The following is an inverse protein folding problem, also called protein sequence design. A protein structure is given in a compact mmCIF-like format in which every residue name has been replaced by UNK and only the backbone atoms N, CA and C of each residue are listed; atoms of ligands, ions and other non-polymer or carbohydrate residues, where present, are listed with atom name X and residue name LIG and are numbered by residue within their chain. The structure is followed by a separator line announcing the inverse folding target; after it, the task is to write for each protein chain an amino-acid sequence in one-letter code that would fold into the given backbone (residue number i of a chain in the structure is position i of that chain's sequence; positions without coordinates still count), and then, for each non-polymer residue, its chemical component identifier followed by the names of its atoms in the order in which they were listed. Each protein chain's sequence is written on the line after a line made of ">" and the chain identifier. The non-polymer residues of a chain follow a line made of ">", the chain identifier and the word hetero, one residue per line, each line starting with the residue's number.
data_IF_261567018009
#
_entry.id   IF_261567018009
#
_cell.length_a   1.000
_cell.length_b   1.000
_cell.length_c   1.000
_cell.angle_alpha   90.00
_cell.angle_beta   90.00
_cell.angle_gamma   90.00
#
_symmetry.space_group_name_H-M   'P 1'
#
loop_
_entity.id
_entity.type
_entity.pdbx_description
1 polymer ?
#
# COMPACT_ATOMS: atom_id res chain seq x y z
N UNK A 1 26.10 9.38 10.99
CA UNK A 1 24.36 8.37 10.61
C UNK A 1 24.14 7.84 9.30
N UNK A 2 23.85 6.87 8.75
CA UNK A 2 23.60 6.41 7.49
C UNK A 2 22.12 6.57 7.01
N UNK A 3 22.45 6.33 6.18
CA UNK A 3 20.09 6.41 5.60
C UNK A 3 19.81 5.94 6.23
N UNK A 4 20.24 4.23 6.15
CA UNK A 4 18.93 3.58 7.42
C UNK A 4 18.81 3.95 8.37
N UNK A 5 19.57 4.56 9.05
CA UNK A 5 19.65 5.20 10.77
C UNK A 5 18.30 6.15 10.70
N UNK A 6 18.41 7.44 9.90
CA UNK A 6 17.46 8.19 9.86
C UNK A 6 16.30 7.71 8.88
N UNK A 7 15.91 6.80 8.53
CA UNK A 7 14.62 5.98 7.99
C UNK A 7 14.16 5.34 9.50
N UNK A 8 14.99 4.39 10.15
CA UNK A 8 14.94 3.93 11.08
C UNK A 8 13.58 4.93 12.31
N UNK A 9 14.71 5.93 12.57
CA UNK A 9 14.10 7.27 13.69
C UNK A 9 12.90 7.38 13.04
N UNK A 10 12.63 7.93 11.59
CA UNK A 10 11.34 8.08 10.92
C UNK A 10 10.29 7.23 11.49
N UNK A 11 10.41 6.25 10.74
CA UNK A 11 9.46 5.36 11.07
C UNK A 11 9.08 4.74 12.53
N UNK A 12 9.82 5.49 13.36
CA UNK A 12 9.78 4.89 15.28
C UNK A 12 8.87 6.08 15.39
N UNK A 13 8.81 6.82 14.81
CA UNK A 13 7.55 8.41 14.98
C UNK A 13 6.18 8.26 14.06
N UNK A 14 6.88 7.48 13.12
CA UNK A 14 5.65 6.92 12.06
C UNK A 14 4.67 5.99 13.18
N UNK A 15 3.81 6.24 13.71
CA UNK A 15 2.54 5.19 13.74
C UNK A 15 1.81 5.29 12.66
N UNK A 16 1.97 4.43 11.58
CA UNK A 16 1.81 4.54 10.28
C UNK A 16 0.33 4.82 10.17
N UNK A 17 -0.53 4.56 11.34
CA UNK A 17 -2.02 4.89 11.50
C UNK A 17 -2.48 4.94 12.73
N UNK A 18 -2.64 6.14 13.20
CA UNK A 18 -2.93 6.24 14.36
C UNK A 18 -4.72 6.22 15.10
N UNK A 19 -5.45 5.41 13.93
CA UNK A 19 -6.91 5.20 14.06
C UNK A 19 -6.70 3.92 13.77
N UNK A 20 -7.46 3.38 14.26
CA UNK A 20 -7.97 2.30 14.30
C UNK A 20 -8.82 1.47 12.50
N UNK A 21 -9.60 2.50 12.10
CA UNK A 21 -10.24 2.29 11.14
C UNK A 21 -9.42 2.38 9.59
N UNK A 22 -8.25 3.08 9.92
CA UNK A 22 -7.20 3.22 8.76
C UNK A 22 -6.18 2.22 8.99
N UNK A 23 -5.93 1.71 10.00
CA UNK A 23 -5.34 0.24 9.52
C UNK A 23 -6.56 -1.21 9.37
N UNK A 24 -7.69 -0.78 9.57
CA UNK A 24 -8.80 -2.32 9.00
C UNK A 24 -8.61 -1.56 7.47
N UNK A 25 -8.71 -0.57 6.99
CA UNK A 25 -8.70 0.12 5.49
C UNK A 25 -7.29 -0.44 4.92
N UNK A 26 -6.12 -0.06 5.60
CA UNK A 26 -5.46 -0.54 5.07
C UNK A 26 -4.90 -1.97 4.62
N UNK A 27 -5.43 -2.91 5.80
CA UNK A 27 -5.27 -4.13 5.44
C UNK A 27 -6.10 -4.45 4.31
N UNK A 28 -7.38 -4.37 4.71
CA UNK A 28 -8.51 -4.28 3.32
C UNK A 28 -7.83 -4.35 1.79
N UNK A 29 -7.48 -2.93 1.71
CA UNK A 29 -6.65 -2.85 0.34
C UNK A 29 -5.81 -3.16 0.26
N UNK A 30 -4.61 -3.80 1.12
CA UNK A 30 -3.54 -4.73 0.86
C UNK A 30 -3.70 -6.23 0.75
N UNK A 31 -4.97 -6.59 0.87
CA UNK A 31 -5.79 -7.96 0.85
C UNK A 31 -6.35 -7.99 -0.87
N UNK A 32 -6.93 -6.98 -0.95
CA UNK A 32 -7.42 -6.48 -2.03
C UNK A 32 -6.32 -6.38 -3.55
N UNK A 33 -5.06 -6.04 -3.30
CA UNK A 33 -3.98 -5.65 -3.97
C UNK A 33 -3.28 -7.14 -4.38
N UNK A 34 -3.29 -7.77 -3.18
CA UNK A 34 -2.45 -9.41 -2.92
C UNK A 34 -3.07 -9.93 -3.86
N UNK A 35 -4.51 -10.13 -3.90
CA UNK A 35 -5.58 -10.84 -4.59
C UNK A 35 -5.62 -10.74 -5.54
N UNK A 36 -4.87 -9.56 -6.47
CA UNK A 36 -5.18 -9.27 -7.75
C UNK A 36 -6.27 -8.52 -8.43
N UNK A 37 -7.29 -7.71 -6.80
CA UNK A 37 -8.37 -7.80 -7.63
C UNK A 37 -8.59 -5.60 -7.97
N UNK A 38 -7.43 -5.24 -7.07
CA UNK A 38 -7.23 -4.05 -7.88
C UNK A 38 -5.36 -3.45 -7.76
N UNK A 39 -5.59 -2.90 -8.46
CA UNK A 39 -3.88 -2.24 -8.81
C UNK A 39 -3.58 -1.38 -8.08
N UNK A 40 -1.97 -1.25 -7.84
CA UNK A 40 -1.69 -0.29 -7.09
C UNK A 40 -2.31 1.07 -7.41
N UNK A 41 -2.70 1.53 -8.19
CA UNK A 41 -3.06 3.33 -8.40
C UNK A 41 -4.36 3.23 -7.80
N UNK A 42 -4.95 2.43 -7.39
CA UNK A 42 -6.69 1.96 -7.20
C UNK A 42 -6.24 1.76 -5.54
N UNK A 43 -5.28 1.25 -5.06
CA UNK A 43 -4.78 0.72 -3.80
C UNK A 43 -4.47 2.02 -3.13
N UNK A 44 -3.91 2.60 -3.93
CA UNK A 44 -3.24 4.16 -3.22
C UNK A 44 -4.26 5.54 -3.44
N UNK A 45 -5.73 5.49 -4.56
CA UNK A 45 -6.77 5.81 -4.09
C UNK A 45 -7.86 5.73 -3.32
N UNK A 46 -7.92 4.75 -3.08
CA UNK A 46 -8.54 4.35 -1.77
C UNK A 46 -7.92 4.93 -0.34
N UNK A 47 -6.29 5.17 -0.27
CA UNK A 47 -5.78 5.16 0.91
C UNK A 47 -5.49 7.01 1.13
N UNK A 48 -6.20 7.49 -0.33
CA UNK A 48 -5.93 8.75 -0.38
C UNK A 48 -4.60 9.37 -0.27
N UNK A 49 -3.82 8.78 -1.02
CA UNK A 49 -2.06 8.61 -1.33
C UNK A 49 -1.72 8.70 -2.30
N UNK A 50 -0.47 9.20 -3.20
CA UNK A 50 0.13 9.38 -4.16
C UNK A 50 0.79 7.95 -4.52
N UNK A 51 -0.21 6.76 -5.68
CA UNK A 51 0.88 5.70 -5.71
C UNK A 51 2.32 5.63 -5.56
N UNK A 52 3.40 6.48 -6.00
CA UNK A 52 4.97 6.21 -5.15
C UNK A 52 4.80 6.35 -3.98
N UNK A 53 3.90 7.13 -3.14
CA UNK A 53 4.28 7.18 -1.62
C UNK A 53 3.23 5.59 -0.89
N UNK A 54 2.34 5.17 -1.84
CA UNK A 54 2.10 3.77 -1.30
C UNK A 54 2.94 2.79 -1.86
N UNK A 55 3.64 2.74 -2.85
CA UNK A 55 4.86 1.73 -3.47
C UNK A 55 6.27 1.75 -2.01
N UNK A 56 6.50 3.25 -1.86
CA UNK A 56 7.36 3.31 -0.88
C UNK A 56 7.03 2.88 0.06
N UNK A 57 5.19 2.52 0.73
CA UNK A 57 5.01 2.18 1.95
C UNK A 57 5.32 0.73 2.04
N UNK A 58 4.80 0.00 0.65
CA UNK A 58 5.26 -1.45 0.56
C UNK A 58 5.86 -1.61 0.93
N UNK A 59 7.37 -1.25 0.05
CA UNK A 59 8.65 -1.24 0.17
C UNK A 59 9.42 -1.46 1.86
N UNK A 60 9.04 -0.54 2.02
CA UNK A 60 9.55 -0.13 3.72
C UNK A 60 8.88 -1.70 4.65
N UNK A 61 7.74 -1.89 4.29
CA UNK A 61 6.82 -3.09 5.01
C UNK A 61 7.56 -4.37 4.29
N UNK A 62 8.51 -4.64 3.50
CA UNK A 62 8.49 -5.60 2.78
C UNK A 62 7.68 -6.26 2.01
N UNK A 63 6.18 -5.89 1.56
CA UNK A 63 5.41 -6.39 0.85
C UNK A 63 5.72 -6.24 -0.66
N UNK A 64 6.04 -7.31 -1.39
CA UNK A 64 5.87 -7.41 -2.53
C UNK A 64 4.46 -8.11 -2.83
N UNK A 65 4.16 -7.47 -3.98
CA UNK A 65 2.70 -7.60 -4.86
C UNK A 65 3.50 -7.83 -6.59
N UNK A 66 1.83 -8.92 -7.30
CA UNK A 66 2.32 -8.61 -8.55
C UNK A 66 1.04 -7.56 -9.16
N UNK A 67 2.05 -6.89 -10.77
CA UNK A 67 0.62 -6.34 -11.10
C UNK A 67 -0.57 -7.25 -11.89
N UNK A 68 -1.52 -6.74 -11.95
CA UNK A 68 -2.89 -7.27 -12.64
C UNK A 68 -2.08 -8.00 -14.33
N UNK A 69 -3.19 -9.43 -14.51
CA UNK A 69 -3.13 -9.30 -15.56
C UNK A 69 -4.26 -8.83 -16.57
N UNK A 70 -4.04 -9.09 -17.71
CA UNK A 70 -5.29 -8.16 -18.74
C UNK A 70 -6.87 -8.95 -18.15
N UNK A 71 -6.75 -10.34 -17.64
CA UNK A 71 -7.86 -10.94 -17.15
C UNK A 71 -8.57 -10.16 -15.79
N UNK A 72 -7.61 -9.85 -14.88
CA UNK A 72 -7.81 -9.11 -13.37
C UNK A 72 -7.98 -7.48 -13.82
N UNK A 73 -7.65 -7.04 -14.63
CA UNK A 73 -7.97 -5.36 -15.90
C UNK A 73 -9.10 -5.05 -15.94
N UNK A 74 -9.72 -6.52 -16.49
CA UNK A 74 -11.52 -6.63 -16.64
C UNK A 74 -12.52 -6.48 -15.84
N UNK A 75 -11.37 -7.11 -14.57
CA UNK A 75 -12.42 -7.25 -12.83
C UNK A 75 -12.48 -6.17 -12.07
N UNK A 76 -11.09 -5.05 -12.42
CA UNK A 76 -11.20 -4.57 -11.70
C UNK A 76 -11.86 -2.80 -11.81
N UNK A 77 -12.35 -3.00 -13.11
CA UNK A 77 -13.03 -1.95 -13.77
C UNK A 77 -14.44 -1.82 -12.74
N UNK A 78 -14.94 -2.67 -12.25
CA UNK A 78 -16.24 -3.29 -12.01
C UNK A 78 -16.37 -2.42 -10.28
N UNK A 79 -15.03 -2.21 -10.00
CA UNK A 79 -14.74 -2.36 -8.66
C UNK A 79 -15.26 -0.89 -8.20
#
# INVERSE_FOLDING_TARGET
>A
MTNKEVLRSVAAEIQLFNDIEQKETFLFVVGALFSRVISLKKAAEIMEIEPNVFLELLDMMGLEFSYLTPQDVALEKDW
#
